data_IF_162541949791
#
_entry.id   IF_162541949791
#
_cell.length_a   1.000
_cell.length_b   1.000
_cell.length_c   1.000
_cell.angle_alpha   90.00
_cell.angle_beta   90.00
_cell.angle_gamma   90.00
#
_symmetry.space_group_name_H-M   'P 1'
#
loop_
_entity.id
_entity.type
_entity.pdbx_description
1 polymer ?
#
# COMPACT_ATOMS: atom_id res chain seq x y z
N UNK A 1 2.23 -10.50 7.98
CA UNK A 1 1.80 -9.28 7.79
C UNK A 1 0.44 -9.21 7.31
N UNK A 2 -0.35 -8.34 7.42
CA UNK A 2 -1.58 -8.44 7.38
C UNK A 2 -1.78 -7.25 5.91
N UNK A 3 -1.05 -6.13 5.70
CA UNK A 3 -1.27 -5.22 4.77
C UNK A 3 -0.01 -5.10 3.88
N UNK A 4 -0.47 -5.44 2.43
CA UNK A 4 0.72 -5.33 1.45
C UNK A 4 0.70 -4.21 0.66
N UNK A 5 -0.53 -3.30 1.00
CA UNK A 5 -0.97 -2.12 0.14
C UNK A 5 0.07 -1.08 1.24
N UNK A 6 0.96 -0.14 0.44
CA UNK A 6 1.98 0.96 0.61
C UNK A 6 0.76 1.96 1.44
N UNK A 7 0.88 2.59 2.60
CA UNK A 7 0.43 3.69 3.09
C UNK A 7 0.89 5.25 2.24
N UNK A 8 0.21 5.85 1.63
CA UNK A 8 0.86 6.87 1.41
C UNK A 8 0.23 8.11 1.21
N UNK A 9 1.71 9.51 1.91
CA UNK A 9 1.39 10.05 2.77
C UNK A 9 2.34 11.48 1.97
N UNK A 10 1.67 12.81 1.56
CA UNK A 10 2.12 13.80 1.67
C UNK A 10 2.80 14.98 2.32
N UNK A 11 4.16 14.95 2.32
CA UNK A 11 5.10 15.40 3.12
C UNK A 11 5.55 16.89 2.14
N UNK A 12 4.92 17.66 3.35
CA UNK A 12 5.97 19.46 3.06
C UNK A 12 6.72 19.88 4.06
N UNK A 13 7.98 19.80 3.28
CA UNK A 13 9.09 20.32 4.00
C UNK A 13 8.62 21.93 4.49
N UNK A 14 9.62 22.79 5.42
CA UNK A 14 9.49 24.25 5.40
C UNK A 14 10.15 25.05 4.70
N UNK A 15 10.83 24.44 3.54
CA UNK A 15 10.82 25.38 2.90
C UNK A 15 10.18 25.46 1.21
N UNK A 16 8.88 25.05 1.50
CA UNK A 16 7.82 24.88 0.77
C UNK A 16 8.10 23.45 -0.40
N UNK A 17 9.08 22.80 -0.43
CA UNK A 17 9.09 21.66 -1.38
C UNK A 17 8.09 20.25 -0.30
N UNK A 18 7.52 19.80 -1.74
CA UNK A 18 6.97 18.66 -0.87
C UNK A 18 7.06 17.68 -1.85
N UNK A 19 6.57 16.55 -1.45
CA UNK A 19 7.08 15.03 -2.21
C UNK A 19 6.09 14.17 -1.75
N UNK A 20 5.68 12.94 -2.03
CA UNK A 20 4.81 11.59 -1.24
C UNK A 20 6.28 10.45 -1.38
N UNK A 21 5.47 10.20 0.54
CA UNK A 21 6.47 9.45 1.17
C UNK A 21 5.59 8.16 1.38
N UNK A 22 6.09 6.87 0.89
CA UNK A 22 5.25 5.45 1.16
C UNK A 22 5.75 5.02 2.75
N UNK A 23 5.08 4.62 3.36
CA UNK A 23 5.17 3.41 4.23
C UNK A 23 4.84 2.25 3.61
N UNK A 24 6.36 1.58 3.72
CA UNK A 24 6.29 -0.01 3.48
C UNK A 24 6.39 -0.91 4.52
N UNK A 25 5.11 -1.68 4.90
CA UNK A 25 5.92 -2.41 6.72
C UNK A 25 7.03 -3.64 5.87
N UNK A 26 7.84 -3.76 6.97
CA UNK A 26 9.13 -4.10 6.73
C UNK A 26 9.57 -5.15 5.87
N UNK A 27 10.77 -4.99 5.68
CA UNK A 27 11.19 -6.43 4.98
C UNK A 27 11.17 -7.38 5.13
N UNK A 28 11.30 -8.66 5.10
CA UNK A 28 11.03 -9.88 5.33
C UNK A 28 12.32 -10.29 4.90
N UNK A 29 13.24 -11.11 5.65
CA UNK A 29 14.36 -11.93 5.66
C UNK A 29 13.67 -12.87 4.53
N UNK A 30 14.11 -13.14 3.29
CA UNK A 30 13.73 -14.38 2.26
C UNK A 30 12.47 -13.71 1.34
N UNK A 31 12.60 -12.24 1.04
CA UNK A 31 11.90 -11.84 0.32
C UNK A 31 12.06 -11.77 -1.05
N UNK A 32 13.15 -11.97 -1.72
CA UNK A 32 13.99 -12.24 -3.09
C UNK A 32 14.23 -13.41 -3.38
N UNK A 33 13.71 -14.67 -2.48
CA UNK A 33 13.41 -15.78 -2.47
C UNK A 33 12.37 -16.58 -3.09
N UNK A 34 11.32 -15.72 -3.81
CA UNK A 34 10.18 -16.11 -4.08
C UNK A 34 9.11 -16.69 -3.64
N UNK A 35 8.84 -16.28 -1.97
CA UNK A 35 7.77 -16.39 -1.38
C UNK A 35 6.72 -15.39 -1.21
N UNK A 36 5.95 -15.51 -2.58
CA UNK A 36 4.91 -14.43 -3.00
C UNK A 36 4.58 -12.78 -2.13
N UNK A 37 4.95 -12.67 -1.36
CA UNK A 37 4.44 -11.61 -0.51
C UNK A 37 5.94 -10.40 -0.53
N UNK A 38 7.07 -11.25 -0.93
CA UNK A 38 8.66 -10.34 -0.99
C UNK A 38 8.60 -9.28 -2.23
N UNK A 39 8.44 -10.28 -3.28
CA UNK A 39 8.54 -9.72 -4.69
C UNK A 39 7.59 -8.76 -4.89
N UNK A 40 6.11 -8.80 -4.57
CA UNK A 40 5.27 -7.60 -4.25
C UNK A 40 5.56 -6.14 -4.02
N UNK A 41 6.49 -6.40 -2.73
CA UNK A 41 6.70 -5.42 -1.46
C UNK A 41 8.29 -4.59 -2.29
N UNK A 42 8.95 -5.58 -3.05
CA UNK A 42 9.79 -5.27 -3.78
C UNK A 42 9.80 -4.03 -4.66
N UNK A 43 8.52 -4.67 -5.99
CA UNK A 43 7.92 -3.66 -6.52
C UNK A 43 7.41 -2.49 -6.10
N UNK A 44 7.10 -1.80 -4.66
CA UNK A 44 6.59 -0.87 -4.36
C UNK A 44 7.72 0.08 -3.97
N UNK A 45 9.11 -0.68 -3.61
CA UNK A 45 10.34 0.10 -3.53
C UNK A 45 10.70 0.45 -5.28
N UNK A 46 10.70 -0.40 -5.89
CA UNK A 46 11.19 0.17 -7.17
C UNK A 46 10.44 1.49 -8.29
N UNK A 47 8.80 1.50 -7.28
CA UNK A 47 8.77 3.22 -7.43
C UNK A 47 9.03 3.77 -6.87
N UNK A 48 9.74 4.05 -5.91
CA UNK A 48 10.78 4.99 -4.73
C UNK A 48 11.88 5.17 -5.55
N UNK A 49 12.17 6.45 -5.80
CA UNK A 49 13.39 7.09 -6.12
C UNK A 49 14.68 7.75 -5.22
N UNK A 50 14.00 7.45 -4.01
CA UNK A 50 14.90 7.68 -2.68
C UNK A 50 13.75 6.75 -1.71
N UNK A 51 15.22 5.64 -1.01
CA UNK A 51 14.86 5.29 0.15
C UNK A 51 15.20 5.38 1.54
N UNK A 52 14.17 5.59 2.77
CA UNK A 52 14.50 6.07 3.79
C UNK A 52 14.19 4.86 4.50
N UNK A 53 15.47 4.24 5.33
CA UNK A 53 16.16 3.01 5.71
C UNK A 53 16.08 3.21 7.38
N UNK A 54 14.66 2.72 8.23
CA UNK A 54 14.64 3.34 9.36
C UNK A 54 14.93 2.18 10.46
N UNK A 55 16.30 2.37 11.41
CA UNK A 55 16.38 1.00 12.15
C UNK A 55 16.16 1.41 13.36
N UNK A 56 15.76 -0.09 14.23
CA UNK A 56 15.34 0.60 15.52
C UNK A 56 16.84 0.46 16.64
N UNK A 57 17.25 1.75 17.09
CA UNK A 57 18.33 1.22 17.58
C UNK A 57 18.26 1.38 19.06
N UNK A 58 17.42 0.82 19.61
CA UNK A 58 16.87 0.49 20.90
C UNK A 58 16.86 -1.17 21.14
N UNK A 59 16.70 -1.74 20.03
CA UNK A 59 16.91 -3.38 19.56
C UNK A 59 16.08 -3.88 20.88
N UNK A 60 14.54 -3.56 21.18
CA UNK A 60 14.05 -3.92 22.27
C UNK A 60 13.32 -5.47 21.98
N UNK A 61 12.97 -5.47 20.56
CA UNK A 61 12.67 -7.14 20.11
C UNK A 61 13.73 -8.11 20.13
N UNK A 62 15.07 -7.87 20.31
CA UNK A 62 16.35 -8.47 20.62
C UNK A 62 16.71 -8.68 18.84
N UNK A 63 16.57 -7.59 17.95
CA UNK A 63 17.72 -7.96 17.00
C UNK A 63 18.64 -6.82 17.29
N UNK A 64 19.89 -6.97 16.02
CA UNK A 64 20.95 -6.26 16.07
C UNK A 64 20.79 -5.53 15.13
N UNK A 65 20.42 -4.04 15.34
CA UNK A 65 20.89 -3.14 14.22
C UNK A 65 21.60 -3.02 12.81
N UNK A 66 22.74 -3.38 13.61
CA UNK A 66 24.16 -3.83 12.92
C UNK A 66 23.56 -4.89 11.31
N UNK A 67 23.24 -6.08 12.36
CA UNK A 67 22.63 -7.04 11.41
C UNK A 67 21.37 -6.92 10.59
N UNK A 68 20.32 -5.99 11.01
CA UNK A 68 19.61 -5.50 10.43
C UNK A 68 19.72 -4.92 9.30
N UNK A 69 20.98 -4.02 9.49
CA UNK A 69 20.94 -3.36 8.62
C UNK A 69 21.47 -3.77 7.16
N UNK A 70 22.18 -4.97 7.62
CA UNK A 70 23.17 -5.66 6.80
C UNK A 70 21.85 -6.96 6.05
N UNK A 71 21.13 -7.63 6.41
CA UNK A 71 19.99 -7.96 5.79
C UNK A 71 19.43 -7.33 5.15
N UNK A 72 18.36 -6.09 5.39
CA UNK A 72 17.94 -5.50 4.49
C UNK A 72 18.88 -4.74 2.66
N UNK A 73 19.97 -4.86 3.31
CA UNK A 73 20.53 -4.68 2.14
C UNK A 73 21.28 -5.44 1.14
N UNK A 74 21.74 -6.86 1.48
CA UNK A 74 21.00 -7.91 1.13
C UNK A 74 20.04 -8.51 0.26
N UNK A 75 18.93 -8.32 1.23
CA UNK A 75 17.75 -8.07 0.21
C UNK A 75 17.18 -7.67 -0.67
N UNK A 76 17.58 -6.18 -0.49
CA UNK A 76 17.45 -5.25 -2.24
C UNK A 76 18.48 -5.11 -2.71
N UNK A 77 20.16 -6.01 -2.69
CA UNK A 77 20.65 -6.11 -3.68
C UNK A 77 20.37 -7.64 -4.18
N UNK A 78 19.62 -8.52 -3.49
CA UNK A 78 19.32 -9.36 -4.37
C UNK A 78 18.12 -9.64 -5.53
N UNK A 79 17.51 -8.16 -5.32
CA UNK A 79 16.63 -8.09 -6.63
C UNK A 79 17.01 -7.54 -7.75
N UNK A 80 16.72 -8.21 -8.96
CA UNK A 80 17.18 -7.98 -10.18
C UNK A 80 17.26 -6.29 -10.23
N UNK A 81 16.67 -5.41 -9.79
CA UNK A 81 16.12 -4.56 -11.13
C UNK A 81 16.52 -3.37 -10.03
N UNK A 82 17.81 -3.42 -9.38
CA UNK A 82 19.07 -2.21 -9.31
C UNK A 82 18.33 -1.35 -7.83
N UNK A 83 17.73 -2.18 -7.11
CA UNK A 83 17.39 -0.92 -5.72
C UNK A 83 18.60 -0.29 -4.74
N UNK A 84 20.05 -1.13 -4.99
CA UNK A 84 20.89 -0.46 -4.75
C UNK A 84 21.73 0.86 -5.24
N UNK A 85 20.97 0.87 -6.47
CA UNK A 85 21.51 2.24 -6.80
C UNK A 85 20.57 3.37 -6.77
N UNK A 86 19.39 3.17 -6.09
CA UNK A 86 18.71 4.07 -5.40
C UNK A 86 19.55 4.50 -4.13
N UNK A 87 19.97 6.33 -3.93
CA UNK A 87 20.32 7.15 -2.66
C UNK A 87 19.27 6.10 -2.00
N UNK A 88 20.42 5.95 -0.12
CA UNK A 88 19.34 5.07 0.58
C UNK A 88 19.67 6.72 1.78
N UNK A 89 18.96 7.29 2.61
CA UNK A 89 19.23 7.63 4.10
C UNK A 89 18.54 6.76 5.00
N UNK A 90 19.77 6.68 5.40
CA UNK A 90 19.67 5.72 6.90
C UNK A 90 19.27 6.62 7.86
N UNK A 91 18.40 5.78 8.88
CA UNK A 91 18.22 6.77 10.13
C UNK A 91 18.01 5.71 11.16
N UNK A 92 18.85 6.76 12.14
CA UNK A 92 18.62 5.91 13.67
C UNK A 92 17.68 6.03 14.41
N UNK A 93 16.58 5.09 14.67
CA UNK A 93 15.22 5.90 15.56
C UNK A 93 15.56 4.86 16.71
N UNK A 94 14.60 5.91 17.66
CA UNK A 94 14.58 5.25 18.91
C UNK A 94 15.53 5.77 19.92
N UNK A 95 16.13 6.38 19.82
CA UNK A 95 17.39 7.17 20.47
C UNK A 95 17.00 7.72 21.91
N UNK A 96 16.01 7.61 22.13
CA UNK A 96 15.50 7.92 23.78
C UNK A 96 15.87 6.86 24.30
N UNK A 97 16.27 5.75 23.94
CA UNK A 97 16.07 4.14 24.81
C UNK A 97 17.65 3.78 25.08
N UNK A 98 17.36 3.35 26.19
CA UNK A 98 19.11 2.96 27.03
C UNK A 98 20.29 2.74 26.50
N UNK A 99 20.20 1.15 25.51
CA UNK A 99 20.80 1.03 24.17
C UNK A 99 21.07 1.53 22.92
N UNK A 100 20.50 2.78 22.72
CA UNK A 100 20.44 3.26 21.66
C UNK A 100 21.45 3.83 20.79
N UNK A 101 22.36 4.05 22.21
CA UNK A 101 23.64 5.42 22.00
C UNK A 101 24.86 4.11 22.24
N UNK A 102 24.80 3.09 22.56
CA UNK A 102 25.54 1.85 22.34
C UNK A 102 25.50 1.10 20.79
N UNK A 103 24.49 1.05 20.51
CA UNK A 103 24.05 0.33 19.15
C UNK A 103 24.17 1.20 18.46
N UNK A 104 23.97 2.53 17.99
CA UNK A 104 24.58 3.61 17.24
C UNK A 104 26.13 3.80 17.02
N UNK A 105 26.80 3.52 18.24
CA UNK A 105 28.29 3.63 18.27
C UNK A 105 28.96 2.22 17.31
N UNK A 106 28.46 1.10 17.65
CA UNK A 106 28.70 -0.53 17.52
C UNK A 106 28.01 0.10 15.63
N UNK A 107 27.44 0.39 15.17
CA UNK A 107 26.83 0.79 14.08
C UNK A 107 27.89 1.50 12.91
N UNK A 108 27.87 3.18 13.41
CA UNK A 108 29.22 3.68 12.82
C UNK A 108 30.14 2.79 12.92
N UNK A 109 30.63 1.95 13.70
CA UNK A 109 32.53 1.70 13.83
C UNK A 109 31.97 0.21 12.31
N UNK A 110 30.86 -0.27 12.01
CA UNK A 110 30.79 -1.15 11.11
C UNK A 110 30.55 -0.56 9.68
N UNK A 111 29.95 0.94 9.94
CA UNK A 111 29.66 1.36 8.69
C UNK A 111 30.33 2.96 8.77
N UNK A 112 31.63 3.01 8.72
CA UNK A 112 31.99 4.24 9.01
C UNK A 112 31.48 5.16 7.70
N UNK A 113 31.56 4.98 6.35
CA UNK A 113 30.97 5.88 5.53
C UNK A 113 29.31 5.95 5.27
N UNK A 114 28.82 5.71 5.93
CA UNK A 114 27.08 5.67 5.70
C UNK A 114 26.99 7.12 6.94
N UNK A 115 26.08 7.73 6.04
CA UNK A 115 25.38 9.25 6.82
C UNK A 115 24.20 8.49 7.57
N UNK A 116 24.42 8.70 8.98
CA UNK A 116 23.07 8.17 9.55
C UNK A 116 22.74 9.38 10.23
N UNK A 117 21.15 9.57 9.99
CA UNK A 117 19.99 10.72 11.20
C UNK A 117 19.65 10.42 11.98
N UNK A 118 20.25 10.60 13.48
CA UNK A 118 19.53 10.44 14.68
C UNK A 118 18.15 10.94 14.65
N UNK A 119 16.97 10.12 15.29
CA UNK A 119 15.90 10.38 15.53
C UNK A 119 15.00 9.75 16.99
N UNK A 120 14.38 10.33 17.06
CA UNK A 120 13.19 9.67 18.14
C UNK A 120 11.75 10.50 17.60
N UNK A 121 11.18 9.25 16.94
CA UNK A 121 10.01 9.73 16.15
C UNK A 121 8.71 9.65 17.02
N UNK A 122 8.91 9.43 18.22
CA UNK A 122 7.89 9.29 19.46
C UNK A 122 7.27 10.69 19.91
N UNK A 123 8.53 11.74 20.11
CA UNK A 123 8.60 13.03 20.41
C UNK A 123 8.75 14.05 19.27
N UNK A 124 8.81 13.43 17.71
CA UNK A 124 9.24 14.29 16.23
C UNK A 124 10.68 14.76 16.31
N UNK A 125 11.21 14.31 16.90
CA UNK A 125 12.96 14.23 17.12
C UNK A 125 13.80 14.36 16.02
N UNK A 126 14.66 15.22 15.54
CA UNK A 126 15.61 14.91 14.29
C UNK A 126 14.65 14.51 13.04
N UNK A 127 13.52 14.58 12.63
CA UNK A 127 12.77 14.91 11.62
C UNK A 127 13.24 15.66 10.38
N UNK A 128 12.95 16.94 10.54
CA UNK A 128 13.32 17.83 9.24
C UNK A 128 14.54 17.68 8.89
N UNK A 129 15.87 16.99 9.42
CA UNK A 129 17.00 16.84 8.44
C UNK A 129 16.94 15.65 7.82
N UNK A 130 16.30 14.81 8.00
CA UNK A 130 15.65 13.73 7.38
C UNK A 130 14.92 13.88 6.22
N UNK A 131 13.98 14.72 6.38
CA UNK A 131 12.52 15.18 5.29
C UNK A 131 14.00 16.38 4.32
N UNK A 132 14.41 17.31 4.75
CA UNK A 132 15.35 18.34 3.97
C UNK A 132 16.34 17.06 3.08
N UNK A 133 16.99 16.31 3.69
CA UNK A 133 17.76 15.43 3.21
C UNK A 133 17.14 14.48 1.75
N UNK A 134 15.82 14.06 2.07
CA UNK A 134 15.14 13.88 1.28
C UNK A 134 14.44 14.37 -0.18
N UNK A 135 14.29 15.70 0.46
CA UNK A 135 14.07 16.54 -1.05
C UNK A 135 15.12 17.15 -1.51
N UNK A 136 16.33 16.92 -1.07
CA UNK A 136 17.44 17.14 -1.69
C UNK A 136 18.05 16.07 -2.81
N UNK A 137 18.02 15.17 -2.47
CA UNK A 137 18.28 13.89 -3.19
C UNK A 137 17.12 13.73 -4.20
N UNK A 138 15.67 13.68 -3.95
CA UNK A 138 14.60 13.84 -5.16
C UNK A 138 15.07 14.95 -5.71
N UNK A 139 15.52 16.16 -5.79
CA UNK A 139 15.83 16.92 -6.87
C UNK A 139 16.85 16.55 -7.86
N UNK A 140 17.68 15.57 -7.30
CA UNK A 140 19.14 15.93 -7.96
C UNK A 140 18.70 13.73 -8.74
N UNK A 141 17.99 13.08 -7.80
CA UNK A 141 18.20 11.41 -8.43
C UNK A 141 16.86 11.17 -9.27
N UNK A 142 17.36 11.15 -10.48
CA UNK A 142 16.65 10.82 -11.95
C UNK A 142 15.44 9.71 -11.52
N UNK A 143 14.37 9.54 -12.10
CA UNK A 143 13.72 8.53 -12.18
C UNK A 143 14.54 7.03 -12.90
N UNK A 144 13.89 6.00 -12.13
CA UNK A 144 14.36 4.75 -12.56
C UNK A 144 13.81 4.30 -13.44
N UNK A 145 14.03 3.41 -14.47
CA UNK A 145 12.70 2.14 -15.49
C UNK A 145 12.42 1.60 -14.36
N UNK A 146 11.06 1.31 -14.71
CA UNK A 146 10.22 0.21 -14.00
C UNK A 146 10.14 -1.17 -14.60
N UNK A 147 10.48 -2.16 -13.80
CA UNK A 147 10.72 -3.60 -14.23
C UNK A 147 9.50 -3.82 -15.88
N UNK A 148 7.88 -3.70 -15.37
CA UNK A 148 7.29 -3.58 -16.45
C UNK A 148 7.54 -2.63 -17.92
N UNK A 149 7.96 -1.76 -17.84
CA UNK A 149 8.88 -1.09 -18.66
C UNK A 149 10.26 -1.73 -19.98
N UNK A 150 10.85 -2.61 -19.36
CA UNK A 150 12.09 -3.46 -20.02
C UNK A 150 11.47 -4.51 -20.31
N UNK A 151 10.09 -5.48 -19.61
CA UNK A 151 9.54 -6.61 -20.52
C UNK A 151 8.58 -6.23 -21.19
N UNK A 152 8.34 -4.72 -21.45
CA UNK A 152 7.50 -4.40 -22.73
C UNK A 152 8.39 -4.17 -23.79
N UNK A 153 9.75 -3.84 -24.00
CA UNK A 153 11.12 -3.87 -24.99
C UNK A 153 11.26 -5.20 -25.35
N UNK A 154 11.21 -6.00 -24.93
CA UNK A 154 11.56 -7.25 -25.42
C UNK A 154 10.33 -8.26 -25.53
N UNK A 155 8.81 -8.20 -25.24
CA UNK A 155 8.46 -9.22 -26.11
C UNK A 155 7.32 -8.02 -26.54
N UNK A 156 7.46 -8.56 -27.95
CA UNK A 156 6.80 -8.06 -29.08
C UNK A 156 5.06 -8.71 -28.61
N UNK A 157 4.36 -7.19 -28.22
CA UNK A 157 3.07 -7.50 -28.56
C UNK A 157 2.15 -8.28 -27.79
N UNK A 158 2.20 -8.21 -26.23
CA UNK A 158 0.39 -8.86 -25.78
C UNK A 158 0.49 -7.14 -24.98
N UNK A 159 -1.27 -6.58 -25.79
CA UNK A 159 -1.60 -5.90 -25.51
C UNK A 159 -2.40 -6.26 -24.33
N UNK A 160 -2.02 -5.93 -23.21
CA UNK A 160 -3.21 -5.49 -21.93
C UNK A 160 -3.84 -5.21 -21.75
N UNK A 161 -5.44 -5.63 -22.77
CA UNK A 161 -6.33 -4.85 -21.87
C UNK A 161 -6.46 -4.36 -20.49
N UNK A 162 -6.70 -3.23 -20.17
CA UNK A 162 -6.71 -3.20 -19.13
C UNK A 162 -8.50 -3.47 -18.83
N UNK A 163 -8.32 -4.95 -18.07
CA UNK A 163 -9.64 -5.34 -17.77
C UNK A 163 -9.78 -4.29 -16.39
N UNK A 164 -10.92 -3.47 -16.85
CA UNK A 164 -11.84 -2.70 -15.31
C UNK A 164 -11.41 -4.12 -14.15
N UNK A 165 -11.42 -3.52 -12.98
CA UNK A 165 -11.23 -4.81 -11.92
C UNK A 165 -12.77 -5.16 -11.47
N UNK A 166 -13.21 -6.46 -12.39
CA UNK A 166 -14.13 -7.42 -12.22
C UNK A 166 -15.31 -6.85 -11.06
N UNK A 167 -16.28 -5.47 -11.07
CA UNK A 167 -17.25 -5.82 -10.29
C UNK A 167 -17.83 -7.04 -9.89
N UNK A 168 -17.54 -7.00 -8.32
CA UNK A 168 -18.30 -7.88 -7.33
C UNK A 168 -19.81 -8.02 -7.94
N UNK A 169 -20.04 -7.35 -8.88
CA UNK A 169 -21.59 -7.79 -8.83
C UNK A 169 -21.79 -7.38 -10.76
N UNK A 170 -22.65 -7.99 -11.44
CA UNK A 170 -23.46 -7.83 -12.55
C UNK A 170 -25.13 -7.13 -12.09
N UNK A 171 -25.15 -6.41 -13.22
CA UNK A 171 -26.59 -5.17 -13.35
C UNK A 171 -26.57 -5.86 -14.85
N UNK A 172 -28.02 -6.39 -14.55
CA UNK A 172 -29.26 -6.48 -15.79
C UNK A 172 -30.15 -6.09 -15.77
N UNK A 173 -30.52 -4.85 -16.89
CA UNK A 173 -31.72 -4.28 -17.55
C UNK A 173 -32.58 -5.61 -17.84
N UNK A 174 -33.35 -6.00 -17.67
CA UNK A 174 -34.67 -6.56 -17.44
C UNK A 174 -35.92 -5.93 -18.12
N UNK A 175 -35.69 -4.66 -18.42
CA UNK A 175 -36.58 -4.17 -18.98
C UNK A 175 -37.97 -3.50 -18.10
N UNK A 176 -38.64 -2.57 -18.50
CA UNK A 176 -40.09 -2.09 -17.85
C UNK A 176 -39.80 -1.87 -16.24
N UNK A 177 -38.30 -1.17 -16.06
CA UNK A 177 -37.77 -0.57 -14.92
C UNK A 177 -37.83 -1.81 -13.80
N UNK A 178 -37.46 -3.29 -14.44
CA UNK A 178 -36.43 -3.87 -13.75
C UNK A 178 -34.97 -4.25 -13.78
N UNK A 179 -34.26 -4.21 -12.76
CA UNK A 179 -32.91 -4.51 -12.94
C UNK A 179 -32.22 -5.92 -12.05
N UNK A 180 -32.16 -6.77 -12.71
CA UNK A 180 -31.47 -8.01 -11.76
C UNK A 180 -29.94 -7.28 -11.55
N UNK A 181 -29.91 -7.99 -10.05
CA UNK A 181 -27.99 -7.96 -9.46
C UNK A 181 -27.79 -9.47 -9.14
N UNK A 182 -26.47 -9.93 -9.79
CA UNK A 182 -25.87 -11.07 -9.31
C UNK A 182 -24.55 -10.99 -8.97
N UNK A 183 -24.05 -11.49 -8.27
CA UNK A 183 -22.60 -11.50 -7.85
C UNK A 183 -22.44 -12.25 -6.45
N UNK A 184 -21.52 -13.31 -6.03
CA UNK A 184 -21.14 -14.09 -4.84
C UNK A 184 -21.70 -13.29 -3.86
N UNK A 185 -20.72 -11.91 -3.79
CA UNK A 185 -20.50 -11.44 -2.64
C UNK A 185 -22.24 -10.61 -2.13
N UNK A 186 -22.90 -10.66 -3.01
CA UNK A 186 -24.42 -10.15 -2.79
C UNK A 186 -24.96 -10.97 -2.41
N UNK A 187 -25.11 -12.18 -3.07
CA UNK A 187 -25.86 -13.39 -2.71
C UNK A 187 -25.50 -13.77 -1.16
N UNK A 188 -23.79 -14.14 -1.09
CA UNK A 188 -23.63 -14.13 0.05
C UNK A 188 -24.78 -13.20 1.65
N UNK A 189 -23.99 -12.05 1.23
CA UNK A 189 -25.14 -10.63 1.96
C UNK A 189 -26.68 -11.71 1.75
N UNK A 190 -27.12 -11.68 0.83
CA UNK A 190 -29.05 -11.55 0.82
C UNK A 190 -29.36 -13.11 1.76
N UNK A 191 -28.41 -14.11 1.57
CA UNK A 191 -28.43 -15.44 2.07
C UNK A 191 -28.40 -15.35 3.96
N UNK A 192 -27.75 -14.45 4.39
CA UNK A 192 -26.96 -14.13 5.41
C UNK A 192 -27.94 -13.49 6.18
N UNK A 193 -28.52 -12.73 5.44
CA UNK A 193 -29.99 -11.91 5.96
C UNK A 193 -31.21 -12.37 6.38
N UNK A 194 -31.62 -12.21 7.07
CA UNK A 194 -33.02 -12.90 7.56
C UNK A 194 -34.09 -11.96 7.45
N UNK A 195 -34.97 -11.65 6.31
CA UNK A 195 -35.57 -10.21 6.11
C UNK A 195 -37.30 -10.43 6.72
N UNK A 196 -36.79 -10.63 8.12
CA UNK A 196 -38.25 -10.31 9.44
C UNK A 196 -38.25 -9.68 10.50
N UNK A 197 -37.10 -8.31 10.07
CA UNK A 197 -37.63 -7.27 10.80
C UNK A 197 -36.73 -5.93 10.24
N UNK A 198 -37.43 -4.91 10.45
CA UNK A 198 -37.03 -3.45 9.48
C UNK A 198 -35.58 -3.35 9.84
N UNK A 199 -34.75 -3.31 10.78
CA UNK A 199 -32.93 -3.53 10.95
C UNK A 199 -32.47 -4.59 10.48
N UNK A 200 -32.90 -5.42 10.11
CA UNK A 200 -32.26 -6.32 9.28
C UNK A 200 -32.16 -5.67 8.10
N UNK A 201 -33.51 -5.49 7.65
CA UNK A 201 -33.63 -4.60 6.17
C UNK A 201 -32.40 -3.76 5.84
N UNK A 202 -32.76 -2.50 6.94
CA UNK A 202 -31.58 -1.30 6.81
C UNK A 202 -30.05 -2.04 6.86
N UNK A 203 -29.61 -3.18 8.11
CA UNK A 203 -28.70 -3.84 8.03
C UNK A 203 -27.86 -4.26 6.37
N UNK A 204 -28.66 -4.72 5.55
CA UNK A 204 -28.90 -4.90 4.30
C UNK A 204 -28.59 -3.89 3.07
N UNK A 205 -29.65 -2.98 3.34
CA UNK A 205 -29.45 -1.64 2.61
C UNK A 205 -27.84 -1.08 2.61
N UNK A 206 -27.36 -1.05 3.93
CA UNK A 206 -26.33 -0.45 4.30
C UNK A 206 -25.11 -1.15 4.07
N UNK A 207 -25.38 -2.48 3.65
CA UNK A 207 -24.25 -3.41 2.62
C UNK A 207 -23.88 -2.83 1.49
N UNK A 208 -24.96 -2.94 1.03
CA UNK A 208 -25.19 -2.49 -0.54
C UNK A 208 -24.60 -1.70 -0.80
N UNK A 209 -24.84 -0.49 0.30
CA UNK A 209 -24.09 0.86 -0.05
C UNK A 209 -22.47 1.28 0.08
N UNK A 210 -22.09 0.29 0.77
CA UNK A 210 -20.50 -0.30 0.99
C UNK A 210 -20.14 -0.72 -0.30
N UNK A 211 -20.81 -1.52 -0.84
CA UNK A 211 -20.16 -2.16 -1.96
C UNK A 211 -20.36 -2.17 -3.26
N UNK A 212 -21.19 -0.24 -3.13
CA UNK A 212 -21.29 0.88 -4.30
C UNK A 212 -22.45 0.03 -5.10
N UNK A 213 -23.85 -0.55 -5.13
CA UNK A 213 -24.34 -1.13 -5.99
C UNK A 213 -25.33 0.15 -6.19
N UNK A 214 -25.92 0.93 -5.31
CA UNK A 214 -26.92 1.94 -5.75
C UNK A 214 -25.91 3.28 -6.35
N UNK A 215 -24.88 3.02 -6.37
CA UNK A 215 -24.02 4.06 -7.71
C UNK A 215 -24.23 3.36 -8.63
N UNK A 216 -24.02 2.00 -9.04
CA UNK A 216 -23.71 0.87 -9.56
C UNK A 216 -25.12 1.21 -10.82
N UNK A 217 -26.17 1.28 -10.18
CA UNK A 217 -27.41 1.04 -10.45
C UNK A 217 -27.66 2.59 -11.03
N UNK A 218 -27.71 3.72 -10.60
CA UNK A 218 -27.95 5.03 -10.97
C UNK A 218 -26.97 4.71 -11.95
N UNK A 219 -25.91 4.46 -12.13
CA UNK A 219 -24.78 4.86 -13.60
C UNK A 219 -25.49 3.96 -14.70
N UNK A 220 -26.16 2.81 -14.53
CA UNK A 220 -26.71 1.48 -15.56
C UNK A 220 -28.34 2.76 -15.78
N UNK A 221 -28.46 3.48 -15.36
CA UNK A 221 -30.09 4.14 -15.36
C UNK A 221 -30.92 3.73 -14.68
N UNK A 222 -31.17 2.68 -13.60
CA UNK A 222 -32.26 2.48 -12.42
C UNK A 222 -32.74 4.18 -11.96
N UNK A 223 -33.90 3.91 -12.17
CA UNK A 223 -34.46 5.56 -11.64
C UNK A 223 -35.26 4.84 -9.56
N UNK A 224 -35.54 6.16 -9.37
CA UNK A 224 -36.30 5.95 -8.23
C UNK A 224 -37.98 5.59 -8.88
N UNK A 225 -38.23 4.33 -7.48
CA UNK A 225 -39.40 3.68 -7.86
C UNK A 225 -39.34 2.14 -8.91
N UNK A 226 -37.93 2.00 -9.15
CA UNK A 226 -37.71 0.62 -9.88
C UNK A 226 -37.33 -0.53 -9.07
N UNK A 227 -37.71 -1.58 -10.02
CA UNK A 227 -37.48 -2.40 -8.94
C UNK A 227 -36.71 -3.66 -9.70
N UNK A 228 -35.39 -3.72 -8.19
CA UNK A 228 -34.42 -4.36 -8.16
C UNK A 228 -34.75 -5.89 -7.61
N UNK A 229 -34.19 -6.82 -8.21
CA UNK A 229 -34.00 -8.15 -8.04
C UNK A 229 -33.23 -8.47 -7.89
N UNK A 230 -32.58 -9.36 -6.23
CA UNK A 230 -31.49 -10.21 -5.68
C UNK A 230 -32.16 -11.74 -5.50
N UNK A 231 -31.93 -12.42 -5.93
CA UNK A 231 -31.74 -13.77 -5.96
C UNK A 231 -33.07 -14.25 -5.52
N UNK A 232 -33.97 -13.88 -6.52
CA UNK A 232 -35.83 -13.88 -6.95
C UNK A 232 -36.59 -13.04 -6.29
N UNK A 233 -36.37 -12.76 -5.24
CA UNK A 233 -36.70 -11.04 -4.47
C UNK A 233 -37.05 -10.07 -4.71
N UNK A 234 -37.89 -9.39 -4.48
CA UNK A 234 -38.10 -7.74 -5.63
C UNK A 234 -37.46 -6.77 -4.53
N UNK A 235 -37.07 -6.00 -4.88
CA UNK A 235 -37.16 -4.40 -3.69
C UNK A 235 -37.21 -3.45 -4.84
N UNK A 236 -37.98 -1.98 -4.02
CA UNK A 236 -37.76 -1.13 -4.78
C UNK A 236 -36.92 -0.19 -4.56
N UNK A 237 -36.05 0.16 -5.45
CA UNK A 237 -35.14 1.11 -5.11
C UNK A 237 -35.78 2.52 -5.06
N UNK A 238 -35.07 3.06 -3.97
CA UNK A 238 -35.91 4.42 -3.19
C UNK A 238 -34.07 4.98 -2.99
N UNK A 239 -34.33 6.71 -3.63
CA UNK A 239 -32.98 7.13 -3.32
C UNK A 239 -32.45 7.90 -1.91
#
# INVERSE_FOLDING_TARGET
FTTITPNLGLVQVADGRSFVMADLPGLIEGASEGKGLGIQFLRHIERCRVIIHIIDMGANDGRDPVEDYRIINNELASYEYRLMERPQIVVANKMDLDAAADNLRRFKEAYPDVEVFETTTIIAEGLDPVLYRAADLLAVTPEFPMHSEVEDQESEGVLYKFEEPEKPFEIRNLGNGKWQIAGEEIERAFNATRFNSEEADQRFARKMRVLNVDQALRDAGCQDGDIVVICDTEFNFID
#
